data_IF_187409264503
#
_entry.id   IF_187409264503
#
_cell.length_a   1.000
_cell.length_b   1.000
_cell.length_c   1.000
_cell.angle_alpha   90.00
_cell.angle_beta   90.00
_cell.angle_gamma   90.00
#
_symmetry.space_group_name_H-M   'P 1'
#
loop_
_entity.id
_entity.type
_entity.pdbx_description
1 polymer ?
#
# COMPACT_ATOMS: atom_id res chain seq x y z
N UNK A 1 -0.17 -11.54 13.92
CA UNK A 1 0.05 -11.97 12.52
C UNK A 1 -1.26 -11.70 11.37
N UNK A 2 -1.45 -11.29 10.84
CA UNK A 2 -2.59 -10.42 9.36
C UNK A 2 -3.32 -11.74 8.51
N UNK A 3 -4.03 -11.73 8.28
CA UNK A 3 -4.51 -13.00 6.59
C UNK A 3 -4.96 -12.19 6.42
N UNK A 4 -5.24 -12.57 5.13
CA UNK A 4 -6.50 -11.73 3.59
C UNK A 4 -7.77 -13.48 3.58
N UNK A 5 -8.70 -13.38 3.50
CA UNK A 5 -9.66 -14.22 2.72
C UNK A 5 -10.32 -13.55 1.93
N UNK A 6 -10.58 -13.68 0.81
CA UNK A 6 -11.20 -13.65 -0.45
C UNK A 6 -12.10 -14.69 -0.65
N UNK A 7 -13.74 -14.64 -0.26
CA UNK A 7 -14.52 -16.07 0.14
C UNK A 7 -15.58 -15.77 -1.43
N UNK A 8 -15.99 -16.13 -2.64
CA UNK A 8 -16.55 -15.86 -3.45
C UNK A 8 -17.01 -14.41 -4.01
N UNK A 9 -15.98 -13.73 -4.59
CA UNK A 9 -16.06 -12.78 -4.78
C UNK A 9 -16.11 -12.61 -6.42
N UNK A 10 -17.43 -11.46 -6.56
CA UNK A 10 -17.78 -11.54 -8.14
C UNK A 10 -18.03 -9.90 -8.48
N UNK A 11 -17.37 -9.90 -9.40
CA UNK A 11 -18.23 -8.07 -9.86
C UNK A 11 -18.23 -8.66 -11.51
N UNK A 12 -19.14 -7.48 -11.74
CA UNK A 12 -19.81 -7.32 -13.01
C UNK A 12 -19.44 -6.19 -13.47
N UNK A 13 -18.64 -5.71 -14.49
CA UNK A 13 -18.59 -4.24 -15.02
C UNK A 13 -20.07 -3.35 -15.46
N UNK A 14 -20.10 -2.26 -15.47
CA UNK A 14 -21.15 -1.49 -16.15
C UNK A 14 -21.65 -1.59 -17.66
N UNK A 15 -20.58 -2.29 -18.18
CA UNK A 15 -21.30 -2.62 -19.54
C UNK A 15 -22.24 -3.88 -19.39
N UNK A 16 -22.33 -4.75 -18.06
CA UNK A 16 -22.96 -5.66 -17.76
C UNK A 16 -22.19 -7.18 -18.84
N UNK A 17 -20.38 -6.69 -18.63
CA UNK A 17 -19.59 -8.44 -18.67
C UNK A 17 -19.16 -7.95 -17.66
N UNK A 18 -18.91 -9.61 -17.00
CA UNK A 18 -18.36 -10.68 -16.03
C UNK A 18 -16.85 -10.13 -15.86
N UNK A 19 -16.37 -9.37 -14.70
CA UNK A 19 -15.00 -9.57 -14.19
C UNK A 19 -14.30 -10.13 -13.72
N UNK A 20 -14.92 -10.87 -12.57
CA UNK A 20 -15.04 -11.47 -11.14
C UNK A 20 -16.05 -13.08 -11.26
N UNK A 21 -15.90 -14.31 -10.85
CA UNK A 21 -16.59 -14.91 -10.73
C UNK A 21 -16.24 -16.04 -9.75
N UNK A 22 -16.88 -15.54 -8.56
CA UNK A 22 -16.83 -16.61 -7.60
C UNK A 22 -15.16 -16.60 -6.70
N UNK A 23 -14.56 -15.66 -6.98
CA UNK A 23 -13.02 -15.64 -6.73
C UNK A 23 -13.18 -15.75 -5.04
N UNK A 24 -12.19 -17.03 -5.17
CA UNK A 24 -12.16 -17.64 -3.12
C UNK A 24 -10.49 -17.49 -3.36
N UNK A 25 -9.90 -17.00 -2.37
CA UNK A 25 -8.10 -17.63 -2.03
C UNK A 25 -8.45 -16.96 -0.70
N UNK A 26 -7.10 -17.88 -0.23
CA UNK A 26 -6.64 -17.26 1.13
C UNK A 26 -5.25 -17.02 1.15
N UNK A 27 -4.73 -15.87 1.63
CA UNK A 27 -3.36 -15.39 2.16
C UNK A 27 -3.03 -15.30 3.39
N UNK A 28 -2.63 -16.56 3.99
CA UNK A 28 -2.12 -17.00 5.58
C UNK A 28 -0.93 -15.90 6.03
N UNK A 29 -1.04 -15.94 7.47
CA UNK A 29 -0.16 -15.44 7.99
C UNK A 29 1.48 -15.45 7.79
N UNK A 30 1.72 -14.28 7.65
CA UNK A 30 3.43 -14.30 7.43
C UNK A 30 3.54 -15.21 6.29
N UNK A 31 2.72 -14.96 5.18
CA UNK A 31 3.15 -15.62 3.87
C UNK A 31 2.96 -14.60 3.00
N UNK A 32 4.33 -14.61 1.74
CA UNK A 32 4.34 -13.44 0.26
C UNK A 32 3.48 -14.39 -0.56
N UNK A 33 2.30 -13.92 -0.92
CA UNK A 33 1.48 -14.41 -1.80
C UNK A 33 1.57 -13.59 -3.25
N UNK A 34 1.59 -13.92 -4.43
CA UNK A 34 1.64 -13.04 -5.67
C UNK A 34 0.30 -13.38 -6.66
N UNK A 35 -0.54 -12.39 -6.65
CA UNK A 35 -1.58 -12.07 -7.46
C UNK A 35 -1.05 -12.37 -9.18
N UNK A 36 -1.16 -13.39 -10.08
CA UNK A 36 -0.61 -13.05 -11.61
C UNK A 36 -2.15 -13.31 -12.43
N UNK A 37 -1.40 -13.02 -14.15
CA UNK A 37 -3.18 -13.36 -14.57
C UNK A 37 -2.68 -12.12 -15.72
N UNK A 38 -3.10 -12.57 -16.61
CA UNK A 38 -3.41 -11.37 -18.11
C UNK A 38 -3.60 -9.99 -17.65
N UNK A 39 -3.42 -9.23 -18.63
CA UNK A 39 -3.33 -7.78 -18.37
C UNK A 39 -5.22 -7.42 -18.46
N UNK A 40 -6.15 -7.23 -17.91
CA UNK A 40 -7.67 -6.78 -17.41
C UNK A 40 -8.45 -8.01 -17.01
N UNK A 41 -7.89 -8.87 -16.42
CA UNK A 41 -8.34 -10.19 -15.88
C UNK A 41 -8.62 -9.41 -14.59
N UNK A 42 -8.58 -8.46 -14.18
CA UNK A 42 -9.28 -7.82 -13.12
C UNK A 42 -8.03 -7.66 -11.73
N UNK A 43 -7.06 -7.56 -11.78
CA UNK A 43 -5.92 -8.27 -10.23
C UNK A 43 -6.22 -6.35 -9.87
N UNK A 44 -6.62 -5.41 -10.12
CA UNK A 44 -6.17 -4.15 -9.84
C UNK A 44 -7.00 -4.05 -9.03
N UNK A 45 -8.67 -4.36 -9.60
CA UNK A 45 -10.07 -4.40 -9.77
C UNK A 45 -10.09 -5.09 -8.07
N UNK A 46 -9.75 -6.36 -8.35
CA UNK A 46 -9.50 -7.37 -6.92
C UNK A 46 -8.53 -6.57 -5.95
N UNK A 47 -7.88 -5.76 -5.94
CA UNK A 47 -6.62 -5.00 -5.02
C UNK A 47 -7.81 -4.06 -4.46
N UNK A 48 -8.12 -3.33 -5.42
CA UNK A 48 -9.36 -2.28 -5.03
C UNK A 48 -10.75 -2.91 -4.08
N UNK A 49 -11.01 -4.26 -4.09
CA UNK A 49 -12.05 -4.57 -3.65
C UNK A 49 -11.71 -5.17 -2.16
N UNK A 50 -10.22 -5.98 -2.05
CA UNK A 50 -9.70 -6.22 -0.88
C UNK A 50 -9.56 -5.07 -0.09
N UNK A 51 -8.93 -3.83 -0.62
CA UNK A 51 -8.95 -2.58 0.42
C UNK A 51 -10.36 -1.85 0.78
N UNK A 52 -11.44 -2.45 0.12
CA UNK A 52 -12.99 -1.65 0.62
C UNK A 52 -13.03 -0.28 -0.64
N UNK A 53 -12.04 -0.21 -1.29
CA UNK A 53 -12.36 1.09 -2.09
C UNK A 53 -13.42 0.90 -3.02
N UNK A 54 -13.98 -0.58 -3.81
CA UNK A 54 -14.68 -0.93 -4.03
C UNK A 54 -15.81 -2.36 -3.79
N UNK A 55 -16.96 -1.99 -3.79
CA UNK A 55 -17.87 -2.74 -3.52
C UNK A 55 -17.67 -4.15 -4.85
N UNK A 56 -18.09 -5.08 -3.96
CA UNK A 56 -18.35 -6.23 -4.79
C UNK A 56 -20.22 -6.75 -5.13
N UNK A 57 -20.16 -7.38 -6.17
CA UNK A 57 -21.73 -7.37 -6.10
C UNK A 57 -22.30 -8.92 -5.06
N UNK A 58 -21.07 -10.03 -5.20
CA UNK A 58 -21.38 -11.05 -4.23
C UNK A 58 -20.20 -11.10 -3.31
N UNK A 59 -20.24 -12.05 -2.23
CA UNK A 59 -19.07 -12.33 -1.53
C UNK A 59 -18.59 -11.85 -0.54
N UNK A 60 -17.40 -12.23 -0.02
CA UNK A 60 -16.72 -11.49 0.95
C UNK A 60 -15.45 -11.39 1.47
N UNK A 61 -14.64 -10.19 1.39
CA UNK A 61 -13.59 -9.96 1.94
C UNK A 61 -13.10 -9.35 3.35
N UNK A 62 -12.27 -10.80 3.41
CA UNK A 62 -11.71 -10.43 5.37
C UNK A 62 -10.18 -10.60 5.76
N UNK A 63 -9.91 -8.96 6.56
CA UNK A 63 -8.82 -9.03 6.35
C UNK A 63 -8.64 -8.82 8.19
N UNK A 64 -7.34 -9.24 8.42
CA UNK A 64 -7.54 -9.55 9.92
C UNK A 64 -6.11 -8.52 10.23
N UNK A 65 -5.81 -7.76 11.15
CA UNK A 65 -4.98 -6.74 11.30
C UNK A 65 -4.65 -5.59 10.15
N UNK A 66 -4.03 -4.69 10.79
CA UNK A 66 -3.43 -3.33 10.23
C UNK A 66 -3.35 -3.68 8.40
N UNK A 67 -4.06 -2.69 7.51
CA UNK A 67 -3.23 -2.94 6.16
C UNK A 67 -2.53 -1.66 6.00
N UNK A 68 -1.49 -1.88 4.93
CA UNK A 68 -0.46 -1.12 4.80
C UNK A 68 -0.67 -1.25 2.85
N UNK A 69 -0.58 -0.27 2.20
CA UNK A 69 -0.98 -0.51 0.47
C UNK A 69 -0.19 0.78 -0.45
N UNK A 70 0.40 0.04 -0.99
CA UNK A 70 1.29 0.50 -2.15
C UNK A 70 0.64 0.30 -3.57
N UNK A 71 0.14 1.59 -3.96
CA UNK A 71 -0.77 1.70 -5.16
C UNK A 71 0.25 1.75 -6.63
N UNK A 72 0.42 1.11 -8.00
CA UNK A 72 0.56 1.13 -9.37
C UNK A 72 1.26 2.38 -8.96
N UNK A 73 0.65 4.06 -9.09
CA UNK A 73 0.75 5.24 -9.22
C UNK A 73 2.57 5.78 -8.38
N UNK A 74 2.51 4.71 -7.35
CA UNK A 74 3.96 5.25 -6.80
C UNK A 74 4.93 5.06 -7.40
N UNK A 75 5.69 6.03 -7.57
CA UNK A 75 6.69 6.16 -8.05
C UNK A 75 6.33 7.60 -9.92
N UNK A 76 5.62 7.88 -9.58
CA UNK A 76 4.85 9.22 -10.85
C UNK A 76 4.68 10.26 -9.65
N UNK A 77 4.74 10.99 -8.89
CA UNK A 77 4.76 11.89 -8.57
C UNK A 77 4.45 13.24 -8.93
N UNK A 78 3.31 13.74 -8.66
CA UNK A 78 2.56 14.45 -9.46
C UNK A 78 3.56 16.18 -8.47
N UNK A 79 3.40 17.11 -9.56
CA UNK A 79 4.01 18.28 -9.15
C UNK A 79 3.63 18.83 -8.16
N UNK A 80 4.52 18.97 -7.16
CA UNK A 80 4.28 20.16 -5.81
C UNK A 80 3.26 19.19 -4.30
N UNK A 81 3.68 17.76 -5.07
CA UNK A 81 3.48 16.34 -3.37
C UNK A 81 5.31 16.64 -2.94
N UNK A 82 4.95 16.15 -2.08
CA UNK A 82 6.23 16.31 -1.17
C UNK A 82 6.64 15.14 -0.73
N UNK A 83 7.62 14.80 -0.06
CA UNK A 83 8.02 12.97 0.69
C UNK A 83 7.19 13.11 2.03
N UNK A 84 6.94 14.04 2.63
CA UNK A 84 6.05 14.20 3.33
C UNK A 84 5.03 13.83 3.24
N UNK A 85 3.54 13.76 2.43
CA UNK A 85 2.27 13.62 1.75
C UNK A 85 3.06 11.86 1.31
N UNK A 86 3.67 11.88 0.07
CA UNK A 86 4.35 10.25 0.23
C UNK A 86 3.82 9.32 1.44
N UNK A 87 4.74 9.87 2.84
CA UNK A 87 4.81 8.67 3.49
C UNK A 87 3.82 8.88 4.55
N UNK A 88 3.12 10.15 4.48
CA UNK A 88 1.84 10.19 5.13
C UNK A 88 0.41 9.05 4.12
N UNK A 89 0.75 9.25 3.13
CA UNK A 89 -0.20 8.59 2.38
C UNK A 89 -0.31 6.45 1.91
N UNK A 90 1.21 5.74 2.76
CA UNK A 90 0.91 5.27 3.09
C UNK A 90 1.22 4.09 4.37
N UNK A 91 0.92 5.34 5.34
CA UNK A 91 0.86 5.44 6.67
C UNK A 91 -0.10 4.51 7.30
N UNK A 92 -0.46 3.74 8.63
CA UNK A 92 -1.14 3.51 9.25
C UNK A 92 -2.54 4.37 9.10
N UNK A 93 -4.00 3.91 8.88
CA UNK A 93 -5.18 4.60 8.46
C UNK A 93 -5.11 5.54 9.76
N UNK A 94 -4.90 5.30 10.61
CA UNK A 94 -5.41 6.25 11.98
C UNK A 94 -4.27 7.11 11.82
N UNK A 95 -3.06 7.16 11.64
CA UNK A 95 -2.10 7.90 11.23
C UNK A 95 -2.58 8.64 10.51
N UNK A 96 -2.33 8.56 9.23
CA UNK A 96 -2.88 9.18 8.33
C UNK A 96 -4.05 10.15 8.06
N UNK A 97 -5.28 9.84 8.65
CA UNK A 97 -6.25 10.06 8.90
C UNK A 97 -6.08 11.66 9.93
N UNK A 98 -5.37 11.34 11.47
CA UNK A 98 -4.75 12.91 11.70
C UNK A 98 -3.74 13.11 11.12
N UNK A 99 -2.64 12.96 10.31
CA UNK A 99 -1.95 13.88 9.80
C UNK A 99 -2.93 14.88 8.82
N UNK A 100 -4.08 14.54 7.85
CA UNK A 100 -4.55 14.77 6.94
C UNK A 100 -5.26 16.14 7.92
N UNK A 101 -5.94 15.34 8.83
CA UNK A 101 -6.68 16.56 9.58
C UNK A 101 -5.56 17.67 10.43
N UNK A 102 -4.55 17.17 10.69
CA UNK A 102 -3.49 18.54 11.00
C UNK A 102 -3.22 19.10 10.19
N UNK A 103 -2.65 18.90 8.99
CA UNK A 103 -2.40 19.93 7.89
C UNK A 103 -3.82 20.72 7.88
N UNK A 104 -4.66 20.33 7.46
CA UNK A 104 -6.28 21.20 7.15
C UNK A 104 -6.01 22.04 8.46
N UNK A 105 -5.76 21.85 9.36
CA UNK A 105 -6.37 22.54 10.99
C UNK A 105 -5.30 23.87 10.64
N UNK A 106 -3.83 23.50 10.37
CA UNK A 106 -2.44 24.31 10.39
C UNK A 106 -3.22 24.91 9.34
N UNK A 107 -3.42 24.81 7.87
CA UNK A 107 -3.92 25.77 6.83
C UNK A 107 -4.97 26.85 7.19
N UNK A 108 -6.10 26.09 7.75
CA UNK A 108 -7.15 26.88 8.07
C UNK A 108 -6.51 28.02 9.08
N UNK A 109 -5.88 27.72 10.14
CA UNK A 109 -5.22 28.70 11.16
C UNK A 109 -4.49 29.71 10.32
N UNK A 110 -3.78 29.31 9.61
CA UNK A 110 -2.87 30.51 8.85
C UNK A 110 -3.62 30.94 7.94
N UNK A 111 -4.82 30.45 7.54
CA UNK A 111 -5.76 31.49 6.00
C UNK A 111 -6.89 32.05 7.60
N UNK A 112 -6.63 32.49 8.72
CA UNK A 112 -7.73 32.72 9.94
C UNK A 112 -7.31 32.66 10.85
N UNK A 113 -6.53 33.90 11.05
CA UNK A 113 -5.71 33.18 13.12
C UNK A 113 -7.04 33.93 14.08
N UNK A 114 -8.48 33.32 14.42
CA UNK A 114 -9.00 33.15 14.99
C UNK A 114 -9.45 31.91 16.37
N UNK A 115 -9.84 32.37 17.10
CA UNK A 115 -10.40 31.26 18.26
C UNK A 115 -10.43 29.89 18.02
N UNK A 116 -11.38 29.97 16.94
CA UNK A 116 -12.22 28.82 16.40
C UNK A 116 -11.16 27.87 15.82
N UNK A 117 -10.42 28.20 14.89
CA UNK A 117 -8.97 27.86 14.27
C UNK A 117 -8.29 27.45 14.98
N UNK A 118 -7.65 28.17 16.12
CA UNK A 118 -6.58 27.71 17.07
C UNK A 118 -6.75 26.58 18.19
N UNK A 119 -8.75 26.81 18.42
CA UNK A 119 -8.60 25.32 18.68
C UNK A 119 -8.93 24.39 18.26
N UNK A 120 -9.71 24.68 16.78
CA UNK A 120 -9.14 22.88 16.22
C UNK A 120 -7.82 22.94 15.74
N UNK A 121 -6.87 23.61 15.61
CA UNK A 121 -5.40 23.32 15.30
C UNK A 121 -4.76 22.44 16.52
N UNK A 122 -5.21 22.82 18.16
CA UNK A 122 -5.12 22.50 19.57
C UNK A 122 -5.36 20.72 19.31
N UNK A 123 -6.69 20.89 18.76
CA UNK A 123 -7.72 19.34 18.97
C UNK A 123 -6.46 18.63 17.98
N UNK A 124 -6.45 18.82 16.95
CA UNK A 124 -5.45 18.53 15.46
C UNK A 124 -4.18 17.78 16.04
N UNK A 125 -3.20 18.61 17.04
CA UNK A 125 -2.16 18.28 17.31
C UNK A 125 -2.18 16.80 18.01
N UNK A 126 -3.31 16.88 19.41
CA UNK A 126 -3.39 16.28 20.54
C UNK A 126 -4.12 14.98 19.37
N UNK A 127 -4.65 14.99 18.89
CA UNK A 127 -5.27 13.89 18.35
C UNK A 127 -4.42 13.09 17.22
N UNK A 128 -3.54 13.59 16.54
CA UNK A 128 -1.83 13.29 16.05
C UNK A 128 -0.93 12.67 16.88
N UNK A 129 -0.51 13.38 17.91
CA UNK A 129 -0.04 12.58 19.04
C UNK A 129 -0.63 11.33 19.46
N UNK A 130 -2.12 11.21 19.92
CA UNK A 130 -3.08 10.04 19.88
C UNK A 130 -3.01 8.88 19.25
N UNK A 131 -2.76 9.37 18.04
CA UNK A 131 -2.64 8.03 17.18
C UNK A 131 -1.61 7.69 16.94
N UNK A 132 -0.26 8.27 17.64
CA UNK A 132 1.32 7.84 17.32
C UNK A 132 2.02 8.60 16.06
N UNK A 133 1.66 9.51 15.70
CA UNK A 133 2.05 10.06 14.39
C UNK A 133 3.47 10.61 15.00
N UNK A 134 4.14 11.06 15.82
CA UNK A 134 4.98 11.81 16.72
C UNK A 134 6.10 10.63 16.24
N UNK A 135 5.97 9.90 17.04
CA UNK A 135 6.56 8.44 17.46
C UNK A 135 6.89 7.55 15.89
N UNK A 136 5.90 7.63 15.41
CA UNK A 136 5.70 6.73 13.64
C UNK A 136 6.84 8.15 12.52
N UNK A 137 7.40 9.24 13.15
CA UNK A 137 8.30 10.12 12.44
C UNK A 137 9.16 9.58 12.47
N UNK A 138 9.67 8.99 14.04
CA UNK A 138 11.30 8.33 13.52
C UNK A 138 11.52 6.77 12.95
N UNK A 139 10.09 5.82 11.84
CA UNK A 139 10.32 5.29 11.58
C UNK A 139 10.33 5.72 10.04
N UNK A 140 9.65 7.05 10.10
CA UNK A 140 10.03 8.42 8.63
C UNK A 140 11.13 8.28 8.53
N UNK A 141 12.36 8.92 9.43
CA UNK A 141 13.58 9.37 9.56
C UNK A 141 14.46 8.10 9.44
N UNK A 142 13.86 7.02 10.05
CA UNK A 142 14.87 5.72 9.20
C UNK A 142 14.83 5.36 7.95
N UNK A 143 13.33 5.58 7.28
CA UNK A 143 13.14 5.16 6.13
C UNK A 143 13.92 6.21 4.97
N UNK A 144 13.32 7.27 5.26
CA UNK A 144 14.19 8.29 4.54
C UNK A 144 15.84 8.33 4.50
N UNK A 145 16.47 8.15 5.41
CA UNK A 145 17.91 7.74 5.35
C UNK A 145 18.28 6.25 4.58
N UNK A 146 17.39 5.33 5.10
CA UNK A 146 17.77 4.15 4.35
C UNK A 146 17.38 4.08 2.79
N UNK A 147 16.55 5.35 2.32
CA UNK A 147 15.93 5.28 1.20
C UNK A 147 16.58 6.02 0.28
N UNK A 148 17.40 7.47 1.03
CA UNK A 148 17.41 8.92 0.48
C UNK A 148 19.05 9.29 0.96
N UNK A 149 19.49 8.75 1.98
CA UNK A 149 20.78 8.89 2.35
C UNK A 149 20.26 10.27 3.33
N UNK A 150 19.46 10.84 3.86
CA UNK A 150 19.21 11.80 4.52
C UNK A 150 18.21 12.03 5.28
N UNK A 151 17.99 12.56 6.63
CA UNK A 151 17.20 12.50 7.95
C UNK A 151 15.53 13.29 7.03
N UNK A 152 14.83 12.74 7.75
CA UNK A 152 13.33 12.90 7.59
C UNK A 152 13.15 14.42 7.57
N UNK A 153 13.20 15.33 8.62
CA UNK A 153 13.62 16.45 8.83
C UNK A 153 13.80 17.46 7.88
N UNK A 154 15.24 16.93 6.84
CA UNK A 154 15.75 17.36 5.47
C UNK A 154 14.54 16.76 4.55
N UNK A 155 14.22 15.83 4.24
CA UNK A 155 13.36 15.18 3.06
C UNK A 155 12.16 15.79 3.08
N UNK A 156 11.15 16.08 4.41
CA UNK A 156 10.10 16.16 4.40
C UNK A 156 9.38 16.96 3.59
N UNK A 157 10.09 18.29 3.62
CA UNK A 157 9.46 19.47 2.12
C UNK A 157 10.18 19.02 0.66
N UNK A 158 10.82 18.08 0.02
CA UNK A 158 11.04 17.76 -1.21
C UNK A 158 10.08 17.47 -2.05
N UNK A 159 9.89 17.72 -2.76
CA UNK A 159 9.09 17.79 -3.88
C UNK A 159 9.44 16.48 -4.60
N UNK A 160 8.61 15.69 -4.79
CA UNK A 160 8.63 14.41 -5.12
C UNK A 160 9.32 14.31 -6.58
N UNK A 161 9.40 15.43 -7.46
CA UNK A 161 9.44 15.15 -8.87
C UNK A 161 10.76 15.74 -9.19
N UNK A 162 11.78 15.69 -7.67
CA UNK A 162 13.00 15.49 -7.58
C UNK A 162 13.97 14.68 -7.21
N UNK A 163 13.25 13.42 -6.91
CA UNK A 163 13.28 12.05 -6.94
C UNK A 163 13.21 11.00 -7.98
N UNK A 164 13.57 10.50 -8.01
CA UNK A 164 13.57 8.97 -9.44
C UNK A 164 12.51 8.35 -9.06
N UNK A 165 11.75 7.73 -9.65
CA UNK A 165 10.33 6.85 -9.59
C UNK A 165 11.07 5.53 -8.90
N UNK A 166 12.26 5.29 -8.59
CA UNK A 166 12.50 4.10 -8.15
C UNK A 166 12.86 4.71 -6.19
N UNK A 167 13.62 5.78 -6.43
CA UNK A 167 13.68 6.20 -4.91
C UNK A 167 12.30 6.80 -3.87
N UNK A 168 11.14 6.81 -5.31
CA UNK A 168 10.07 7.08 -4.26
C UNK A 168 9.37 6.11 -4.05
N UNK A 169 9.55 4.54 -4.74
CA UNK A 169 9.20 3.41 -4.81
C UNK A 169 10.10 2.81 -3.42
N UNK A 170 10.96 2.99 -3.22
CA UNK A 170 12.00 2.47 -2.41
C UNK A 170 11.26 3.00 -1.04
N UNK A 171 11.21 4.49 -0.74
CA UNK A 171 10.81 5.48 0.02
C UNK A 171 9.64 4.67 0.56
N UNK A 172 8.32 4.77 0.00
CA UNK A 172 7.30 3.92 0.49
C UNK A 172 6.88 2.71 0.44
N UNK A 173 8.61 1.34 0.19
CA UNK A 173 8.44 0.25 0.54
C UNK A 173 9.49 0.32 1.86
N UNK A 174 10.27 0.74 2.01
CA UNK A 174 10.53 1.00 2.99
C UNK A 174 9.87 1.73 4.14
N UNK A 175 8.70 2.35 4.26
CA UNK A 175 7.61 2.88 4.92
C UNK A 175 6.76 2.18 5.58
N UNK A 176 6.27 0.68 4.66
CA UNK A 176 5.34 -0.43 4.66
C UNK A 176 6.15 -1.52 5.43
N UNK A 177 7.26 -1.84 4.95
CA UNK A 177 7.85 -2.82 5.52
C UNK A 177 8.17 -2.62 6.87
N UNK A 178 8.42 -1.05 7.73
CA UNK A 178 9.02 -0.73 8.98
C UNK A 178 7.59 -0.52 9.78
N UNK A 179 6.57 0.22 9.12
CA UNK A 179 5.61 -0.12 9.63
C UNK A 179 5.07 -0.78 10.70
N UNK A 180 3.48 -0.58 11.30
CA UNK A 180 2.88 -1.79 11.88
C UNK A 180 2.15 -2.20 11.42
N UNK A 181 2.05 -2.24 10.74
CA UNK A 181 0.46 -2.79 9.43
C UNK A 181 1.11 -4.10 9.15
N UNK A 182 0.89 -5.05 9.18
CA UNK A 182 0.31 -6.75 9.85
C UNK A 182 0.38 -7.22 7.97
N UNK A 183 -0.52 -6.56 7.33
CA UNK A 183 -0.64 -7.60 6.16
C UNK A 183 -0.28 -5.80 5.23
N UNK A 184 0.40 -6.39 3.88
CA UNK A 184 0.50 -5.36 2.89
C UNK A 184 -0.10 -6.33 1.74
N UNK A 185 -0.48 -4.58 0.91
CA UNK A 185 -0.85 -4.78 -0.69
C UNK A 185 0.04 -3.98 -1.80
N UNK A 186 0.43 -4.82 -2.03
CA UNK A 186 1.30 -4.24 -3.21
C UNK A 186 1.64 -4.65 -4.43
N UNK A 187 1.08 -3.42 -5.46
CA UNK A 187 0.34 -3.39 -6.96
C UNK A 187 1.76 -2.92 -7.66
N UNK A 188 2.55 -4.05 -8.17
CA UNK A 188 3.85 -3.82 -8.86
C UNK A 188 4.82 -3.07 -8.22
N UNK A 189 4.98 -3.53 -7.39
CA UNK A 189 6.71 -2.70 -6.26
C UNK A 189 7.71 -2.73 -7.00
N UNK A 190 7.96 -4.18 -8.24
CA UNK A 190 9.16 -4.11 -8.63
C UNK A 190 9.52 -3.14 -9.68
N UNK A 191 8.26 -2.30 -10.63
CA UNK A 191 8.15 -1.52 -11.83
C UNK A 191 9.97 -0.37 -11.04
N UNK A 192 10.09 -0.05 -11.84
CA UNK A 192 11.26 1.00 -11.96
C UNK A 192 12.25 1.18 -11.41
N UNK A 193 12.18 0.21 -10.17
CA UNK A 193 13.22 -0.25 -9.60
C UNK A 193 14.74 -0.50 -10.36
N UNK A 194 15.94 -0.06 -9.81
CA UNK A 194 17.11 -0.63 -10.21
C UNK A 194 17.71 -2.27 -9.98
N UNK A 195 18.49 -2.72 -9.97
CA UNK A 195 18.77 -4.46 -10.39
C UNK A 195 19.79 -4.83 -8.60
N UNK A 196 20.11 -3.78 -7.77
CA UNK A 196 20.20 -3.51 -6.57
C UNK A 196 19.28 -3.52 -5.71
N UNK A 197 17.97 -2.53 -5.90
CA UNK A 197 16.94 -2.11 -5.14
C UNK A 197 15.68 -3.58 -5.44
N UNK A 198 15.56 -3.89 -6.45
CA UNK A 198 14.89 -5.24 -6.72
C UNK A 198 15.67 -6.46 -5.55
N UNK A 199 16.64 -6.75 -5.54
CA UNK A 199 17.65 -7.39 -4.84
C UNK A 199 17.28 -7.32 -3.55
N UNK A 200 17.39 -5.88 -3.30
CA UNK A 200 17.15 -5.63 -1.85
C UNK A 200 15.79 -6.13 -1.33
N UNK A 201 14.76 -5.66 -2.89
CA UNK A 201 12.90 -6.00 -2.15
C UNK A 201 12.80 -7.57 -1.84
N UNK A 202 13.20 -8.23 -3.11
CA UNK A 202 13.71 -9.95 -2.63
C UNK A 202 13.93 -10.17 -1.20
N UNK A 203 14.76 -9.64 -1.00
CA UNK A 203 15.45 -9.90 0.18
C UNK A 203 14.35 -9.70 1.46
N UNK A 204 14.04 -8.26 1.28
CA UNK A 204 12.90 -7.81 2.68
C UNK A 204 11.34 -8.64 2.53
N UNK A 205 11.24 -8.67 1.34
CA UNK A 205 9.72 -9.93 1.26
C UNK A 205 9.96 -11.22 1.57
N UNK A 206 11.42 -11.59 1.58
CA UNK A 206 11.68 -13.10 2.45
C UNK A 206 11.99 -13.09 3.96
N UNK A 207 12.16 -11.69 4.35
CA UNK A 207 12.57 -11.57 5.64
C UNK A 207 11.23 -10.88 6.51
N UNK A 208 10.43 -10.47 5.97
CA UNK A 208 9.29 -9.91 6.92
C UNK A 208 8.41 -11.02 7.82
N UNK A 209 7.64 -10.46 8.38
CA UNK A 209 6.86 -11.29 9.13
C UNK A 209 5.29 -11.20 8.80
N UNK A 210 5.29 -9.95 7.79
CA UNK A 210 4.04 -9.57 7.53
C UNK A 210 3.62 -10.58 6.12
N UNK A 211 2.29 -10.32 6.56
CA UNK A 211 1.44 -11.50 4.97
C UNK A 211 1.26 -9.99 4.15
N UNK A 212 1.91 -10.59 2.80
CA UNK A 212 1.97 -9.97 1.74
C UNK A 212 1.30 -10.41 0.86
N UNK A 213 0.79 -9.91 -0.30
CA UNK A 213 -0.34 -10.14 -1.22
C UNK A 213 0.23 -8.98 -2.17
N UNK A 214 0.78 -9.38 -3.04
CA UNK A 214 1.55 -8.89 -4.58
C UNK A 214 0.66 -8.79 -5.66
N UNK A 215 1.08 -7.92 -6.92
CA UNK A 215 1.02 -7.94 -8.19
C UNK A 215 2.47 -7.63 -8.77
N UNK A 216 2.84 -8.83 -9.17
CA UNK A 216 3.99 -8.51 -10.18
C UNK A 216 4.21 -9.31 -11.68
N UNK A 217 4.84 -8.78 -12.49
CA UNK A 217 5.31 -9.97 -13.73
C UNK A 217 6.60 -10.14 -13.49
N UNK A 218 7.39 -9.43 -12.80
CA UNK A 218 8.80 -10.18 -12.79
C UNK A 218 8.83 -11.27 -12.32
N UNK A 219 9.43 -12.30 -12.99
CA UNK A 219 9.72 -13.83 -12.64
C UNK A 219 10.65 -14.21 -12.00
N UNK A 220 11.79 -13.43 -12.12
CA UNK A 220 12.50 -13.54 -10.76
C UNK A 220 12.22 -13.15 -8.96
N UNK A 221 11.72 -12.07 -8.94
CA UNK A 221 11.38 -11.47 -8.07
C UNK A 221 9.58 -13.16 -7.33
N UNK A 222 8.83 -13.59 -8.24
CA UNK A 222 8.11 -14.49 -8.07
C UNK A 222 9.04 -15.42 -7.96
N UNK A 223 10.23 -15.40 -8.12
CA UNK A 223 10.64 -17.48 -8.28
C UNK A 223 11.09 -17.35 -6.83
N UNK A 224 11.85 -16.11 -6.61
CA UNK A 224 12.62 -15.87 -5.05
C UNK A 224 12.09 -15.70 -3.89
N UNK A 225 10.96 -14.77 -3.65
CA UNK A 225 10.59 -13.93 -2.73
C UNK A 225 8.52 -14.65 -2.59
N UNK A 226 8.48 -15.33 -3.02
CA UNK A 226 6.64 -15.58 -3.25
C UNK A 226 6.56 -16.89 -2.85
N UNK A 227 6.24 -17.59 -1.77
CA UNK A 227 5.62 -18.40 -1.27
C UNK A 227 4.28 -19.17 -2.11
N UNK A 228 3.65 -18.55 -2.77
CA UNK A 228 2.46 -18.90 -3.63
C UNK A 228 1.87 -18.13 -4.53
N UNK A 229 1.75 -18.74 -5.76
CA UNK A 229 0.86 -17.94 -6.71
C UNK A 229 -1.00 -18.42 -6.96
N UNK A 230 -1.42 -17.36 -6.52
CA UNK A 230 -2.72 -17.24 -7.17
C UNK A 230 -2.85 -16.85 -8.40
N UNK A 231 -3.41 -17.50 -9.25
CA UNK A 231 -3.54 -17.16 -10.82
C UNK A 231 -5.16 -16.48 -11.02
N UNK A 232 -5.22 -15.50 -11.56
CA UNK A 232 -6.41 -14.80 -12.00
C UNK A 232 -6.81 -15.63 -13.51
N UNK A 233 -7.57 -16.33 -13.66
CA UNK A 233 -7.82 -16.98 -15.34
C UNK A 233 -9.51 -16.47 -15.56
N UNK A 234 -9.29 -15.33 -16.99
CA UNK A 234 -10.69 -14.89 -17.70
C UNK A 234 -11.29 -16.09 -17.80
N UNK A 235 -12.52 -16.46 -17.32
CA UNK A 235 -13.79 -17.07 -17.89
C UNK A 235 -14.55 -16.73 -18.61
N UNK A 236 -16.14 -17.58 -19.01
CA UNK A 236 -16.55 -17.26 -19.68
C UNK A 236 -17.73 -16.36 -19.03
N UNK A 237 -17.92 -16.37 -17.42
CA UNK A 237 -18.74 -16.18 -16.80
C UNK A 237 -17.68 -14.94 -15.59
N UNK A 238 -16.53 -14.81 -15.87
CA UNK A 238 -15.38 -13.36 -15.32
C UNK A 238 -14.26 -14.51 -14.87
N UNK A 239 -13.94 -14.20 -14.52
CA UNK A 239 -12.22 -14.30 -13.86
C UNK A 239 -12.28 -14.96 -12.49
N UNK A 240 -11.78 -15.92 -12.17
CA UNK A 240 -11.95 -17.18 -11.32
C UNK A 240 -10.23 -17.29 -10.73
N UNK A 241 -10.03 -17.33 -9.44
CA UNK A 241 -8.48 -17.67 -8.26
C UNK A 241 -8.29 -19.34 -8.67
N UNK A 242 -7.00 -19.67 -9.03
CA UNK A 242 -6.45 -20.69 -8.82
C UNK A 242 -5.20 -20.42 -7.92
N UNK A 243 -4.93 -21.32 -6.81
CA UNK A 243 -3.59 -21.36 -5.80
C UNK A 243 -2.85 -22.00 -6.18
N UNK A 244 -2.01 -21.96 -6.66
CA UNK A 244 -0.60 -23.20 -6.82
C UNK A 244 0.20 -22.39 -5.60
N UNK A 245 0.48 -24.02 -5.04
CA UNK A 245 1.62 -24.13 -3.79
C UNK A 245 3.09 -24.07 -4.39
N UNK A 246 4.02 -23.09 -3.86
CA UNK A 246 5.28 -22.83 -4.23
C UNK A 246 5.91 -24.75 -3.63
N UNK A 247 6.64 -24.98 -4.68
CA UNK A 247 7.36 -26.67 -3.78
C UNK A 247 8.93 -26.05 -3.70
#
# INVERSE_FOLDING_TARGET
>A
MGYIDVAGVSLTLPDGRPLLDETAFRVGAGSTSALIGPNGAGKTTLLRIIRGDQAADAGVVTIDGGLGVMDQFVGHGEAGQTVHELLVRVAPRRIRQAAVALEAAEDALIERDEHDTQMAYATAIAEYADAGGYEHETVWDQCTVAALGVPYERARFRDLTTLSGGEQKRLALEALLRGPDEVLLLDEPDNYLDVPTKRWLEEQLRQTPKTVLLVSHDRELLARAVDRLITLEPGGAGASAWVHGGG
#
